data_IF_224737452420
#
_entry.id   IF_224737452420
#
_cell.length_a   1.000
_cell.length_b   1.000
_cell.length_c   1.000
_cell.angle_alpha   90.00
_cell.angle_beta   90.00
_cell.angle_gamma   90.00
#
_symmetry.space_group_name_H-M   'P 1'
#
loop_
_entity.id
_entity.type
_entity.pdbx_description
1 polymer ?
#
# COMPACT_ATOMS: atom_id res chain seq x y z
N UNK A 1 6.54 5.48 -19.80
CA UNK A 1 6.40 6.45 -18.99
C UNK A 1 5.90 6.11 -17.19
N UNK A 2 4.94 5.64 -16.48
CA UNK A 2 5.01 5.36 -15.61
C UNK A 2 6.02 5.02 -14.76
N UNK A 3 6.74 3.65 -15.23
CA UNK A 3 8.17 3.16 -14.30
C UNK A 3 8.95 4.19 -14.10
N UNK A 4 9.53 5.07 -14.93
CA UNK A 4 10.23 6.48 -15.14
C UNK A 4 9.73 7.71 -14.17
N UNK A 5 8.44 7.68 -14.32
CA UNK A 5 7.68 8.67 -12.89
C UNK A 5 7.63 8.40 -11.48
N UNK A 6 8.03 6.70 -11.30
CA UNK A 6 7.83 6.11 -10.22
C UNK A 6 9.71 6.17 -9.58
N UNK A 7 10.56 6.27 -10.41
CA UNK A 7 11.76 6.08 -10.63
C UNK A 7 12.31 7.85 -9.93
N UNK A 8 11.56 8.78 -10.48
CA UNK A 8 11.85 10.25 -10.33
C UNK A 8 11.59 10.67 -9.16
N UNK A 9 10.13 10.11 -8.51
CA UNK A 9 9.22 10.28 -7.71
C UNK A 9 10.31 9.35 -6.12
N UNK A 10 10.36 8.54 -6.63
CA UNK A 10 11.37 7.78 -5.20
C UNK A 10 13.21 8.91 -4.96
N UNK A 11 13.14 8.62 -6.11
CA UNK A 11 14.85 9.50 -5.82
C UNK A 11 14.72 10.72 -5.30
N UNK A 12 13.52 11.38 -5.79
CA UNK A 12 13.42 12.62 -5.56
C UNK A 12 13.20 12.62 -3.92
N UNK A 13 12.01 12.19 -3.56
CA UNK A 13 11.63 11.87 -2.40
C UNK A 13 12.70 11.20 -1.56
N UNK A 14 13.34 9.86 -1.40
CA UNK A 14 14.40 9.99 -1.05
C UNK A 14 15.38 10.39 -0.42
N UNK A 15 15.92 11.25 -1.90
CA UNK A 15 16.80 12.42 -1.52
C UNK A 15 16.53 13.50 -0.55
N UNK A 16 15.35 14.04 -0.83
CA UNK A 16 14.32 15.02 0.35
C UNK A 16 14.60 14.24 1.77
N UNK A 17 14.37 13.27 1.88
CA UNK A 17 14.50 12.49 3.21
C UNK A 17 15.62 12.21 3.73
N UNK A 18 16.80 11.70 3.40
CA UNK A 18 18.29 11.64 3.76
C UNK A 18 18.70 13.10 4.17
N UNK A 19 18.44 14.05 2.83
CA UNK A 19 19.19 15.59 3.17
C UNK A 19 18.50 16.12 4.37
N UNK A 20 17.37 15.68 4.68
CA UNK A 20 16.49 16.27 5.58
C UNK A 20 17.11 15.55 7.07
N UNK A 21 16.96 14.35 6.72
CA UNK A 21 17.83 13.63 8.27
C UNK A 21 19.06 13.83 8.57
N UNK A 22 19.88 14.44 7.69
CA UNK A 22 21.55 14.53 7.54
C UNK A 22 21.66 16.53 7.94
N UNK A 23 20.32 16.93 8.03
CA UNK A 23 20.36 18.58 8.62
C UNK A 23 20.59 18.87 9.64
N UNK A 24 21.22 19.53 10.23
CA UNK A 24 20.94 20.34 11.59
C UNK A 24 19.67 20.53 12.50
N UNK A 25 18.79 20.73 11.52
CA UNK A 25 17.47 20.89 11.98
C UNK A 25 16.60 19.91 12.39
N UNK A 26 17.23 18.27 11.64
CA UNK A 26 16.67 17.25 12.12
C UNK A 26 17.65 16.42 13.43
N UNK A 27 19.09 17.00 13.41
CA UNK A 27 19.63 16.86 14.54
C UNK A 27 19.48 17.10 15.81
N UNK A 28 19.22 18.69 16.00
CA UNK A 28 18.73 19.07 17.19
C UNK A 28 17.31 18.83 17.42
N UNK A 29 16.16 18.44 16.61
CA UNK A 29 15.09 17.77 16.86
C UNK A 29 15.27 16.43 17.34
N UNK A 30 16.42 15.44 17.04
CA UNK A 30 15.92 14.04 17.37
C UNK A 30 16.92 14.39 18.94
N UNK A 31 17.95 15.12 19.12
CA UNK A 31 18.93 15.20 20.17
C UNK A 31 17.52 14.93 21.10
N UNK A 32 18.13 13.72 22.00
CA UNK A 32 17.29 13.52 23.23
C UNK A 32 15.96 12.54 22.79
N UNK A 33 15.68 12.58 21.52
CA UNK A 33 14.93 11.62 21.24
C UNK A 33 14.38 10.71 21.87
N UNK A 34 15.05 9.09 22.83
CA UNK A 34 14.81 8.45 23.23
C UNK A 34 13.89 9.09 24.88
N UNK A 35 14.67 9.89 25.20
CA UNK A 35 13.36 10.37 26.52
C UNK A 35 12.27 10.74 26.26
N UNK A 36 11.79 11.01 24.67
CA UNK A 36 10.46 11.85 24.58
C UNK A 36 9.61 10.51 24.52
N UNK A 37 8.40 10.66 25.03
CA UNK A 37 7.30 9.46 25.07
C UNK A 37 6.57 9.43 23.59
N UNK A 38 6.92 10.69 22.69
CA UNK A 38 6.13 10.58 21.70
C UNK A 38 7.11 9.98 20.43
N UNK A 39 8.64 9.95 20.50
CA UNK A 39 9.04 9.34 19.83
C UNK A 39 9.00 7.63 19.85
N UNK A 40 8.84 7.13 21.20
CA UNK A 40 8.11 5.97 21.30
C UNK A 40 7.04 5.59 20.79
N UNK A 41 6.13 6.18 20.75
CA UNK A 41 4.76 6.21 19.83
C UNK A 41 5.09 6.45 18.70
N UNK A 42 5.76 7.36 18.09
CA UNK A 42 5.91 7.22 16.47
C UNK A 42 6.37 6.02 16.07
N UNK A 43 7.40 5.59 17.27
CA UNK A 43 7.78 3.85 16.56
C UNK A 43 7.32 2.90 16.19
N UNK A 44 6.56 2.68 17.50
CA UNK A 44 5.18 2.13 17.67
C UNK A 44 4.37 2.40 17.08
N UNK A 45 3.09 3.25 16.33
CA UNK A 45 2.67 3.46 15.17
C UNK A 45 3.77 2.65 13.71
N UNK A 46 4.80 2.84 13.58
CA UNK A 46 5.75 2.85 12.73
C UNK A 46 5.42 1.20 12.45
N UNK A 47 5.93 0.48 13.47
CA UNK A 47 5.88 -0.76 13.78
C UNK A 47 4.58 -1.91 13.08
N UNK A 48 3.66 -0.89 14.00
CA UNK A 48 2.09 -1.48 13.84
C UNK A 48 1.86 -1.39 12.26
N UNK A 49 2.06 -0.38 11.30
CA UNK A 49 2.28 0.23 10.10
C UNK A 49 2.70 -1.42 9.23
N UNK A 50 3.97 -1.27 9.58
CA UNK A 50 4.95 -1.95 8.61
C UNK A 50 4.60 -3.43 9.01
N UNK A 51 4.21 -3.85 10.05
CA UNK A 51 4.13 -5.37 10.06
C UNK A 51 2.76 -5.74 9.50
N UNK A 52 1.28 -4.50 9.66
CA UNK A 52 0.44 -4.34 9.11
C UNK A 52 0.64 -4.77 7.39
N UNK A 53 1.47 -4.30 6.96
CA UNK A 53 1.48 -3.66 5.57
C UNK A 53 2.21 -5.28 4.93
N UNK A 54 2.84 -5.62 5.74
CA UNK A 54 3.52 -7.19 4.88
C UNK A 54 2.75 -8.07 5.24
N UNK A 55 1.51 -8.42 6.29
CA UNK A 55 1.03 -9.16 6.76
C UNK A 55 -0.20 -9.10 5.67
N UNK A 56 -0.94 -7.62 5.01
CA UNK A 56 -2.21 -7.88 4.02
C UNK A 56 -1.49 -8.41 2.70
N UNK A 57 -0.24 -7.81 2.04
CA UNK A 57 0.28 -8.04 1.06
C UNK A 57 0.58 -9.42 1.05
N UNK A 58 0.87 -9.94 2.00
CA UNK A 58 1.50 -11.57 2.13
C UNK A 58 -0.13 -12.45 1.96
N UNK A 59 -1.10 -11.46 2.20
CA UNK A 59 -2.86 -12.27 2.03
C UNK A 59 -2.96 -12.19 0.32
N UNK A 60 -2.15 -11.33 -0.43
CA UNK A 60 -2.49 -10.86 -1.92
C UNK A 60 -1.98 -11.53 -2.25
N UNK A 61 -0.87 -12.22 -2.03
CA UNK A 61 0.25 -12.31 -2.46
C UNK A 61 0.39 -14.48 -3.00
N UNK A 62 -0.37 -14.49 -1.84
CA UNK A 62 -1.09 -16.04 -1.52
C UNK A 62 -2.22 -16.03 -2.39
N UNK A 63 -3.38 -15.48 -2.89
CA UNK A 63 -4.28 -15.84 -3.16
C UNK A 63 -3.58 -16.02 -4.66
N UNK A 64 -2.47 -14.88 -5.28
CA UNK A 64 -2.28 -15.07 -6.87
C UNK A 64 -1.65 -16.21 -6.59
N UNK A 65 -0.76 -16.76 -5.76
CA UNK A 65 0.40 -18.23 -5.82
C UNK A 65 -0.82 -18.83 -6.22
N UNK A 66 -1.82 -19.09 -5.27
CA UNK A 66 -2.75 -20.08 -5.36
C UNK A 66 -3.46 -20.46 -7.09
N UNK A 67 -4.13 -19.27 -7.42
CA UNK A 67 -4.81 -19.40 -8.55
C UNK A 67 -3.63 -19.35 -9.73
N UNK A 68 -2.88 -19.54 -9.64
CA UNK A 68 -1.18 -19.45 -10.40
C UNK A 68 -1.32 -21.55 -10.37
N UNK A 69 -0.84 -21.49 -9.33
CA UNK A 69 -1.24 -23.06 -8.94
C UNK A 69 -1.76 -24.32 -9.99
N UNK A 70 -3.36 -23.39 -9.49
CA UNK A 70 -4.80 -24.16 -9.76
C UNK A 70 -4.97 -24.24 -11.07
N UNK A 71 -4.18 -23.28 -11.89
CA UNK A 71 -4.10 -23.25 -13.21
C UNK A 71 -3.41 -24.06 -14.02
N UNK A 72 -2.05 -24.55 -13.52
CA UNK A 72 -0.78 -25.25 -13.68
C UNK A 72 -1.15 -26.70 -13.47
N UNK A 73 -2.36 -27.01 -12.39
CA UNK A 73 -2.79 -28.44 -12.01
C UNK A 73 -3.73 -28.90 -13.12
N UNK A 74 -4.64 -27.90 -14.05
CA UNK A 74 -5.69 -27.81 -15.21
C UNK A 74 -5.20 -27.94 -16.38
N UNK A 75 -3.91 -27.16 -16.64
CA UNK A 75 -3.24 -27.07 -17.58
C UNK A 75 -3.12 -28.66 -17.90
N UNK A 76 -2.07 -29.58 -16.78
CA UNK A 76 -1.71 -30.54 -16.65
C UNK A 76 -2.32 -31.62 -16.63
N UNK A 77 -3.52 -31.57 -15.89
CA UNK A 77 -4.24 -32.71 -16.26
C UNK A 77 -4.97 -32.89 -17.80
N UNK A 78 -5.44 -31.36 -18.19
CA UNK A 78 -5.78 -31.13 -19.88
C UNK A 78 -5.19 -31.85 -20.27
N UNK A 79 -4.01 -32.13 -20.51
CA UNK A 79 -2.61 -32.16 -21.47
C UNK A 79 -2.60 -33.50 -21.06
N UNK A 80 -3.08 -34.73 -20.52
CA UNK A 80 -3.28 -36.05 -20.58
C UNK A 80 -4.20 -36.68 -21.20
N UNK A 81 -5.34 -35.93 -21.78
CA UNK A 81 -6.49 -36.44 -22.69
C UNK A 81 -5.90 -37.09 -24.35
N UNK A 82 -5.60 -38.24 -24.63
CA UNK A 82 -5.32 -38.83 -26.19
C UNK A 82 -4.92 -37.83 -26.94
N UNK A 83 -3.54 -38.12 -27.31
CA UNK A 83 -3.04 -37.60 -29.06
C UNK A 83 -4.08 -37.83 -30.07
N UNK A 84 -5.19 -37.39 -30.35
CA UNK A 84 -5.89 -37.39 -31.58
C UNK A 84 -5.14 -36.45 -32.66
N UNK A 85 -4.77 -36.66 -33.58
CA UNK A 85 -4.18 -35.75 -34.60
C UNK A 85 -5.09 -34.95 -35.17
N UNK A 86 -5.31 -33.94 -34.88
CA UNK A 86 -6.36 -32.99 -35.76
C UNK A 86 -5.46 -31.33 -35.59
N UNK A 87 -5.16 -31.02 -37.15
CA UNK A 87 -4.62 -29.79 -37.46
C UNK A 87 -5.88 -28.91 -37.32
N UNK A 88 -5.64 -27.71 -36.08
CA UNK A 88 -6.78 -26.50 -36.20
C UNK A 88 -5.87 -25.39 -34.81
N UNK A 89 -5.88 -24.64 -35.06
CA UNK A 89 -5.96 -22.90 -34.42
C UNK A 89 -4.92 -23.82 -32.85
N UNK A 90 -3.93 -23.29 -32.77
CA UNK A 90 -3.14 -22.49 -31.41
C UNK A 90 -4.37 -21.30 -30.91
N UNK A 91 -5.61 -21.77 -30.38
CA UNK A 91 -6.05 -20.91 -29.17
C UNK A 91 -5.59 -20.34 -28.37
N UNK A 92 -4.91 -18.99 -28.13
CA UNK A 92 -4.24 -18.33 -27.19
C UNK A 92 -5.48 -18.09 -26.08
N UNK A 93 -5.38 -18.86 -25.43
CA UNK A 93 -6.25 -18.98 -24.39
C UNK A 93 -5.36 -17.92 -23.67
N UNK A 94 -6.11 -16.93 -23.50
CA UNK A 94 -6.19 -15.02 -22.95
C UNK A 94 -5.48 -15.39 -21.55
N UNK A 95 -4.56 -15.26 -20.75
CA UNK A 95 -4.45 -15.44 -19.62
C UNK A 95 -4.55 -14.46 -18.81
N UNK A 96 -6.05 -14.20 -18.75
CA UNK A 96 -7.31 -13.47 -17.93
C UNK A 96 -6.57 -13.79 -16.06
N UNK A 97 -6.14 -12.41 -15.78
CA UNK A 97 -5.63 -12.24 -14.66
C UNK A 97 -7.02 -12.67 -13.58
N UNK A 98 -6.66 -13.86 -12.99
CA UNK A 98 -7.91 -14.34 -12.04
C UNK A 98 -7.46 -12.91 -10.55
N UNK A 99 -8.87 -12.72 -10.45
CA UNK A 99 -8.96 -11.51 -9.30
C UNK A 99 -10.11 -12.45 -8.24
N UNK A 100 -9.98 -12.24 -7.12
CA UNK A 100 -10.95 -12.70 -6.02
C UNK A 100 -10.47 -11.68 -4.96
N UNK A 101 -11.90 -11.80 -4.41
CA UNK A 101 -12.14 -10.78 -2.98
C UNK A 101 -10.93 -11.59 -1.92
N UNK A 102 -10.02 -10.70 -1.25
CA UNK A 102 -9.25 -10.93 -0.16
C UNK A 102 -10.18 -11.05 1.21
N UNK A 103 -9.73 -11.86 1.74
CA UNK A 103 -10.15 -12.21 3.44
C UNK A 103 -9.11 -12.21 4.35
N UNK A 104 -9.46 -12.34 5.58
CA UNK A 104 -8.88 -12.19 6.89
C UNK A 104 -8.16 -10.42 7.46
N UNK A 105 -8.14 -10.58 8.49
CA UNK A 105 -7.46 -9.21 9.05
C UNK A 105 -8.53 -7.84 8.56
N UNK A 106 -8.10 -6.76 8.55
CA UNK A 106 -8.36 -5.91 8.41
C UNK A 106 -9.30 -6.03 6.82
N UNK A 107 -8.72 -6.53 6.03
CA UNK A 107 -9.85 -7.11 4.73
C UNK A 107 -11.39 -7.32 5.05
N UNK A 108 -11.31 -7.88 6.47
CA UNK A 108 -13.19 -7.52 6.80
C UNK A 108 -13.93 -6.29 7.24
N UNK A 109 -12.37 -5.39 7.21
CA UNK A 109 -13.46 -3.93 7.04
C UNK A 109 -13.27 -3.23 6.04
N UNK A 110 -11.83 -3.15 5.25
CA UNK A 110 -11.36 -2.57 4.05
C UNK A 110 -10.99 -3.14 3.05
N UNK A 111 -11.19 -2.24 1.61
CA UNK A 111 -10.38 -3.26 0.54
C UNK A 111 -9.18 -2.77 0.47
N UNK A 112 -8.31 -2.00 0.86
CA UNK A 112 -7.27 -1.71 0.85
C UNK A 112 -6.38 -1.56 2.53
N UNK A 113 -6.50 -2.63 3.22
CA UNK A 113 -5.59 -2.31 4.17
C UNK A 113 -4.23 -2.56 4.49
N UNK A 114 -3.64 -2.42 3.07
CA UNK A 114 -2.09 -2.33 3.04
C UNK A 114 -1.89 -0.81 2.88
N UNK A 115 -2.90 -0.53 1.67
CA UNK A 115 -2.77 1.56 2.27
C UNK A 115 -2.58 2.34 3.32
N UNK A 116 -3.67 1.40 3.97
CA UNK A 116 -4.08 1.85 5.35
C UNK A 116 -2.77 1.66 6.89
N UNK A 117 -2.15 0.78 6.21
CA UNK A 117 -0.93 0.53 7.20
C UNK A 117 0.21 0.97 6.72
N UNK A 118 0.43 1.31 5.48
CA UNK A 118 1.30 2.13 4.97
C UNK A 118 1.14 3.30 5.32
N UNK A 119 0.08 3.72 5.22
CA UNK A 119 -0.21 5.84 6.16
C UNK A 119 0.33 5.24 7.16
N UNK A 120 0.02 4.26 8.19
CA UNK A 120 0.51 4.39 9.56
C UNK A 120 1.69 4.40 9.75
N UNK A 121 2.26 3.59 8.74
CA UNK A 121 3.78 3.19 9.05
C UNK A 121 4.36 4.60 8.56
N UNK A 122 4.24 5.35 7.76
CA UNK A 122 4.91 7.00 7.39
C UNK A 122 4.44 7.46 8.09
N UNK A 123 3.09 7.72 9.27
CA UNK A 123 2.48 8.67 10.04
C UNK A 123 3.33 8.75 11.25
N UNK A 124 3.80 7.49 11.45
CA UNK A 124 4.95 7.12 12.45
C UNK A 124 5.89 7.53 12.64
N UNK A 125 6.77 7.56 11.11
CA UNK A 125 8.12 7.74 10.93
C UNK A 125 7.89 9.43 10.98
N UNK A 126 7.03 10.09 10.33
CA UNK A 126 6.61 11.08 10.78
C UNK A 126 6.89 12.11 12.17
N UNK A 127 5.59 11.35 13.04
CA UNK A 127 6.41 11.85 14.08
C UNK A 127 7.02 11.53 14.98
N UNK A 128 8.07 10.63 14.35
CA UNK A 128 9.32 10.29 15.14
C UNK A 128 10.24 11.21 14.90
N UNK A 129 10.28 11.50 13.78
CA UNK A 129 11.88 11.92 12.66
C UNK A 129 11.31 13.75 12.89
N UNK A 130 10.01 13.85 12.62
CA UNK A 130 10.39 15.48 12.38
C UNK A 130 9.19 15.95 13.33
N UNK A 131 9.29 17.39 14.00
CA UNK A 131 7.95 18.14 14.50
C UNK A 131 6.82 18.52 13.56
N UNK A 132 5.47 18.19 13.84
CA UNK A 132 4.81 18.42 13.61
C UNK A 132 4.21 19.89 12.74
N UNK A 133 3.86 19.50 11.17
CA UNK A 133 3.53 20.92 10.69
C UNK A 133 2.32 22.04 11.55
N UNK A 134 2.63 23.34 11.45
CA UNK A 134 1.38 23.96 11.47
C UNK A 134 0.28 23.55 10.76
N UNK A 135 -1.51 23.74 11.28
CA UNK A 135 -2.54 23.78 10.34
C UNK A 135 -2.53 25.09 10.70
N UNK A 136 -2.35 26.06 11.21
CA UNK A 136 -3.09 27.70 11.55
C UNK A 136 -3.26 28.30 9.93
N UNK A 137 -2.17 27.86 9.11
CA UNK A 137 -2.81 28.37 7.45
C UNK A 137 -2.09 27.26 6.73
N UNK A 138 -2.79 27.72 5.74
CA UNK A 138 -1.74 26.94 4.20
C UNK A 138 -0.79 27.71 4.29
N UNK A 139 -0.01 28.49 4.46
CA UNK A 139 1.24 29.48 4.41
C UNK A 139 1.95 28.97 5.50
N UNK A 140 1.10 28.64 6.89
CA UNK A 140 1.91 27.96 8.47
C UNK A 140 2.58 26.33 7.59
N UNK A 141 1.15 26.02 7.27
CA UNK A 141 1.63 24.41 6.66
C UNK A 141 3.15 24.25 6.33
N UNK A 142 3.13 24.68 4.71
CA UNK A 142 3.98 24.44 4.17
C UNK A 142 5.51 25.50 4.75
N UNK A 143 5.65 25.92 5.41
CA UNK A 143 7.08 26.80 6.20
C UNK A 143 7.65 25.54 7.13
N UNK A 144 6.14 25.04 7.86
CA UNK A 144 6.77 24.40 8.81
C UNK A 144 7.13 22.22 8.76
N UNK A 145 6.51 21.85 7.43
CA UNK A 145 6.45 20.75 6.79
C UNK A 145 7.67 20.64 6.74
N UNK A 146 7.91 19.30 7.24
CA UNK A 146 9.22 18.51 7.10
C UNK A 146 9.23 17.47 5.91
N UNK A 147 10.12 16.85 5.21
CA UNK A 147 10.59 16.05 4.41
C UNK A 147 9.71 14.80 4.63
N UNK A 148 9.61 14.34 5.69
CA UNK A 148 8.52 13.08 6.41
C UNK A 148 6.81 13.53 6.58
N UNK A 149 6.66 14.64 6.68
CA UNK A 149 5.29 15.08 6.85
C UNK A 149 4.75 15.43 5.46
N UNK A 150 5.66 15.60 4.50
CA UNK A 150 5.63 15.98 2.79
C UNK A 150 5.27 14.40 2.24
N UNK A 151 5.99 13.85 2.69
CA UNK A 151 6.28 12.59 2.24
C UNK A 151 4.59 11.72 2.54
N UNK A 152 4.22 11.58 3.87
CA UNK A 152 3.43 11.16 4.29
C UNK A 152 2.18 11.60 3.79
N UNK A 153 1.74 12.84 3.62
CA UNK A 153 1.03 13.50 2.98
C UNK A 153 0.74 12.89 1.71
N UNK A 154 1.40 13.14 0.92
CA UNK A 154 2.09 12.92 -0.83
C UNK A 154 1.51 11.36 -0.63
N UNK A 155 1.49 10.50 -0.41
CA UNK A 155 1.53 8.57 0.21
C UNK A 155 -0.09 8.89 -0.22
N UNK A 156 -0.91 9.53 1.17
CA UNK A 156 -2.12 9.82 1.15
C UNK A 156 -2.93 10.21 0.14
N UNK A 157 -2.29 11.65 -0.23
CA UNK A 157 -2.85 11.75 -1.75
C UNK A 157 -2.60 11.24 -3.06
N UNK A 158 -1.81 10.48 -3.48
CA UNK A 158 -1.80 9.86 -4.48
C UNK A 158 -2.11 8.58 -4.26
N UNK A 159 -2.22 7.80 -3.26
CA UNK A 159 -3.17 6.11 -2.87
C UNK A 159 -4.50 6.60 -2.98
N UNK A 160 -4.93 7.71 -2.06
CA UNK A 160 -6.26 7.57 -2.01
C UNK A 160 -7.02 7.55 -2.98
N UNK A 161 -7.14 8.01 -3.71
CA UNK A 161 -8.19 7.86 -5.47
C UNK A 161 -7.82 6.42 -5.88
N UNK A 162 -6.87 5.98 -5.78
CA UNK A 162 -6.42 4.19 -6.27
C UNK A 162 -7.07 3.16 -5.20
N UNK A 163 -7.07 3.69 -4.11
CA UNK A 163 -8.22 3.23 -3.47
C UNK A 163 -9.55 2.91 -3.85
N UNK A 164 -10.01 4.24 -3.81
CA UNK A 164 -11.61 4.60 -4.05
C UNK A 164 -11.89 4.07 -5.20
N UNK A 165 -11.14 4.40 -6.33
CA UNK A 165 -11.53 3.50 -7.92
C UNK A 165 -11.53 2.07 -7.77
N UNK A 166 -10.74 1.26 -6.67
CA UNK A 166 -10.00 0.38 -6.70
C UNK A 166 -11.57 -0.97 -6.01
N UNK A 167 -12.04 -0.07 -4.67
CA UNK A 167 -13.40 -0.35 -4.24
C UNK A 167 -14.64 -0.55 -4.56
N UNK A 168 -14.82 0.65 -5.59
CA UNK A 168 -15.86 0.40 -6.69
C UNK A 168 -15.55 -0.34 -7.81
N UNK A 169 -14.39 -0.92 -8.21
CA UNK A 169 -14.42 -2.06 -9.39
C UNK A 169 -14.64 -3.14 -8.32
N UNK A 170 -14.08 -3.43 -7.26
CA UNK A 170 -14.59 -4.79 -6.45
C UNK A 170 -15.89 -4.67 -6.26
N UNK A 171 -16.72 -3.60 -5.79
CA UNK A 171 -18.77 -3.87 -5.91
C UNK A 171 -18.72 -3.81 -7.17
N UNK A 172 -18.29 -3.70 -8.76
CA UNK A 172 -19.06 -3.85 -9.49
C UNK A 172 -18.61 -5.18 -9.88
N UNK A 173 -17.52 -5.49 -9.66
CA UNK A 173 -16.85 -6.86 -10.65
C UNK A 173 -17.59 -7.94 -9.35
N UNK A 174 -17.46 -7.92 -8.74
CA UNK A 174 -18.42 -9.25 -7.48
C UNK A 174 -19.59 -8.68 -6.54
N UNK A 175 -20.44 -9.80 -7.68
CA UNK A 175 -22.26 -10.05 -6.76
C UNK A 175 -21.76 -10.26 -5.49
N UNK A 176 -21.42 -10.77 -4.75
CA UNK A 176 -20.71 -11.28 -3.74
C UNK A 176 -20.13 -10.46 -2.19
N UNK A 177 -19.07 -9.31 -3.07
CA UNK A 177 -18.49 -8.55 -2.64
C UNK A 177 -19.35 -7.87 -1.43
N UNK A 178 -18.65 -7.58 0.01
CA UNK A 178 -19.08 -7.32 1.13
C UNK A 178 -19.53 -5.76 1.14
N UNK A 179 -20.72 -5.55 1.51
CA UNK A 179 -21.38 -4.32 0.76
C UNK A 179 -20.91 -3.03 2.25
N UNK A 180 -20.74 -3.85 2.97
CA UNK A 180 -20.32 -3.04 4.50
C UNK A 180 -18.56 -2.58 4.11
N UNK A 181 -18.18 -3.35 3.59
CA UNK A 181 -16.47 -3.07 3.67
C UNK A 181 -16.55 -1.39 3.06
N UNK A 182 -15.64 -0.49 3.44
CA UNK A 182 -14.98 0.07 3.05
C UNK A 182 -13.81 0.42 1.70
N UNK A 183 -13.00 1.72 1.40
CA UNK A 183 -12.50 1.91 0.91
C UNK A 183 -10.54 1.87 1.46
N UNK A 184 -10.86 1.86 2.43
CA UNK A 184 -9.06 2.62 3.07
C UNK A 184 -9.19 2.74 4.36
N UNK A 185 -10.40 3.41 5.12
CA UNK A 185 -10.85 3.64 6.56
C UNK A 185 -11.73 2.80 6.73
N UNK A 186 -11.18 1.90 7.99
CA UNK A 186 -11.86 1.42 8.80
C UNK A 186 -13.28 2.30 9.01
N UNK A 187 -14.75 1.76 8.87
CA UNK A 187 -15.43 2.67 9.23
C UNK A 187 -15.77 3.73 8.91
N UNK A 188 -15.18 4.13 7.74
CA UNK A 188 -15.26 5.76 7.50
C UNK A 188 -15.76 5.74 6.42
N UNK A 189 -14.46 5.46 5.11
CA UNK A 189 -14.05 5.49 4.18
C UNK A 189 -13.80 4.19 3.17
#
# INVERSE_FOLDING_TARGET
>A
MVPLSAIGFNTLTGLLLGTYLSSPRAAAYLEGAFARPRFWAGVTIWALGFVGNIAHDEILLNIRRKAKAKGKARESAEGTGEAGDDNNGKVKKNKQEHYAIPHGLLYRYISYPNYFCEWLEWLGFAFAASPAPSFSSFAAYFTTASPPWLFFFSEVFLMLPRAWKGHQWYRNRFPDYPKERKAVIPFVL
#
